data_IF_614217710023
#
_entry.id   IF_614217710023
#
_cell.length_a   1.000
_cell.length_b   1.000
_cell.length_c   1.000
_cell.angle_alpha   90.00
_cell.angle_beta   90.00
_cell.angle_gamma   90.00
#
_symmetry.space_group_name_H-M   'P 1'
#
loop_
_entity.id
_entity.type
_entity.pdbx_description
1 polymer ?
#
# COMPACT_ATOMS: atom_id res chain seq x y z
N UNK A 1 -26.80 14.02 12.28
CA UNK A 1 -27.29 12.42 11.97
C UNK A 1 -25.99 12.14 12.72
N UNK A 2 -25.66 11.11 13.12
CA UNK A 2 -24.59 9.81 13.68
C UNK A 2 -24.25 9.37 12.33
N UNK A 3 -22.17 9.51 12.27
CA UNK A 3 -22.01 8.73 11.28
C UNK A 3 -22.00 7.08 11.58
N UNK A 4 -22.77 6.55 10.78
CA UNK A 4 -23.14 5.23 10.66
C UNK A 4 -21.52 4.68 11.79
N UNK A 5 -21.85 3.65 12.97
CA UNK A 5 -20.62 2.75 13.04
C UNK A 5 -19.99 1.93 12.35
N UNK A 6 -18.96 1.57 12.68
CA UNK A 6 -17.84 1.05 11.49
C UNK A 6 -18.40 -0.56 11.65
N UNK A 7 -19.29 -1.18 11.89
CA UNK A 7 -19.58 -2.46 11.52
C UNK A 7 -20.79 -3.19 10.89
N UNK A 8 -20.78 -2.29 10.08
CA UNK A 8 -21.99 -2.43 9.15
C UNK A 8 -21.93 -3.51 8.34
N UNK A 9 -20.28 -3.69 7.64
CA UNK A 9 -20.21 -5.01 6.69
C UNK A 9 -19.96 -6.31 6.35
N UNK A 10 -21.52 -6.92 6.00
CA UNK A 10 -21.67 -8.51 6.10
C UNK A 10 -20.94 -8.86 4.98
N UNK A 11 -20.64 -10.19 4.98
CA UNK A 11 -20.05 -11.39 4.22
C UNK A 11 -20.39 -10.76 2.65
N UNK A 12 -22.17 -10.75 2.67
CA UNK A 12 -22.84 -11.25 1.60
C UNK A 12 -22.53 -9.38 0.95
N UNK A 13 -22.79 -8.51 1.70
CA UNK A 13 -22.17 -7.13 1.55
C UNK A 13 -20.63 -6.88 1.18
N UNK A 14 -19.98 -7.14 1.46
CA UNK A 14 -18.40 -7.33 1.02
C UNK A 14 -18.16 -8.35 -0.40
N UNK A 15 -19.04 -9.44 -0.50
CA UNK A 15 -19.13 -9.95 -1.89
C UNK A 15 -20.36 -9.49 -3.23
N UNK A 16 -20.85 -8.58 -2.65
CA UNK A 16 -21.71 -7.49 -3.30
C UNK A 16 -21.00 -6.46 -3.89
N UNK A 17 -20.39 -5.97 -3.35
CA UNK A 17 -19.33 -4.93 -3.52
C UNK A 17 -18.30 -4.93 -4.14
N UNK A 18 -17.46 -6.74 -4.33
CA UNK A 18 -16.79 -6.89 -5.11
C UNK A 18 -17.17 -7.34 -6.73
N UNK A 19 -18.33 -7.65 -6.17
CA UNK A 19 -18.66 -8.11 -7.60
C UNK A 19 -19.46 -7.22 -8.82
N UNK A 20 -19.77 -5.53 -8.20
CA UNK A 20 -19.73 -4.57 -8.40
C UNK A 20 -18.53 -4.31 -8.88
N UNK A 21 -17.39 -4.13 -8.21
CA UNK A 21 -16.47 -3.49 -8.77
C UNK A 21 -15.89 -3.69 -9.82
N UNK A 22 -16.06 -5.25 -10.05
CA UNK A 22 -15.52 -6.50 -11.29
C UNK A 22 -16.17 -6.07 -12.29
N UNK A 23 -18.00 -6.19 -12.13
CA UNK A 23 -18.57 -6.09 -13.17
C UNK A 23 -18.33 -4.80 -14.13
N UNK A 24 -18.01 -3.45 -13.69
CA UNK A 24 -17.99 -2.20 -14.41
C UNK A 24 -16.65 -2.29 -15.36
N UNK A 25 -16.90 -1.70 -17.03
CA UNK A 25 -15.47 -1.62 -18.05
C UNK A 25 -14.69 -0.66 -17.22
N UNK A 26 -15.19 0.29 -16.43
CA UNK A 26 -14.34 1.34 -15.86
C UNK A 26 -13.88 0.75 -14.56
N UNK A 27 -12.39 1.23 -14.78
CA UNK A 27 -11.49 1.00 -13.42
C UNK A 27 -11.70 1.80 -12.13
N UNK A 28 -12.10 1.06 -11.12
CA UNK A 28 -12.46 2.06 -9.43
C UNK A 28 -11.98 2.72 -9.35
N UNK A 29 -11.97 4.10 -9.40
CA UNK A 29 -11.92 5.31 -8.44
C UNK A 29 -10.50 4.77 -6.95
N UNK A 30 -9.58 5.80 -7.14
CA UNK A 30 -8.64 5.27 -5.36
C UNK A 30 -9.28 6.58 -4.46
N UNK A 31 -9.64 5.66 -3.43
CA UNK A 31 -10.54 6.48 -2.90
C UNK A 31 -9.40 7.49 -1.94
N UNK A 32 -9.60 8.31 -1.53
CA UNK A 32 -8.57 9.67 -0.77
C UNK A 32 -8.63 9.69 0.31
N UNK A 33 -7.65 10.54 0.45
CA UNK A 33 -7.45 10.64 2.29
C UNK A 33 -8.37 11.34 2.67
N UNK A 34 -9.04 10.88 4.09
CA UNK A 34 -10.55 11.54 4.78
C UNK A 34 -11.48 10.62 4.46
N UNK A 35 -11.54 9.79 3.67
CA UNK A 35 -12.66 8.59 3.34
C UNK A 35 -12.54 7.67 4.84
N UNK A 36 -13.61 7.39 5.78
CA UNK A 36 -13.28 6.45 6.38
C UNK A 36 -12.72 5.10 6.64
N UNK A 37 -13.61 4.83 5.27
CA UNK A 37 -12.18 3.27 4.76
C UNK A 37 -10.92 3.15 4.88
N UNK A 38 -10.45 4.57 4.88
CA UNK A 38 -8.67 4.10 4.91
C UNK A 38 -8.74 4.40 6.34
N UNK A 39 -9.45 4.54 6.84
CA UNK A 39 -9.24 4.62 8.72
C UNK A 39 -10.05 4.00 9.79
N UNK A 40 -10.14 2.53 9.22
CA UNK A 40 -10.87 1.44 9.87
C UNK A 40 -9.97 0.21 9.29
N UNK A 41 -9.98 -0.50 10.57
CA UNK A 41 -9.75 -1.81 10.68
C UNK A 41 -10.38 -2.59 9.23
N UNK A 42 -9.51 -3.07 8.16
CA UNK A 42 -10.31 -3.74 7.39
C UNK A 42 -10.70 -5.11 7.62
N UNK A 43 -11.31 -6.09 7.18
CA UNK A 43 -12.04 -6.75 7.88
C UNK A 43 -11.17 -8.15 7.67
N UNK A 44 -10.62 -9.00 8.05
CA UNK A 44 -10.23 -10.55 7.50
C UNK A 44 -11.08 -11.04 7.06
N UNK A 45 -9.90 -11.69 6.01
CA UNK A 45 -10.47 -12.36 4.68
C UNK A 45 -10.77 -13.66 5.28
N UNK A 46 -11.72 -14.24 5.33
CA UNK A 46 -12.24 -15.86 5.68
C UNK A 46 -12.90 -16.49 4.50
N UNK A 47 -13.24 -15.97 3.41
CA UNK A 47 -13.74 -16.73 2.44
C UNK A 47 -14.99 -16.29 2.17
N UNK A 48 -14.76 -14.55 2.08
CA UNK A 48 -16.16 -14.09 1.85
C UNK A 48 -16.72 -13.66 0.29
N UNK A 49 -15.33 -14.18 -0.84
CA UNK A 49 -15.65 -14.11 -2.14
C UNK A 49 -15.11 -15.60 -2.59
N UNK A 50 -15.61 -16.10 -3.52
CA UNK A 50 -15.70 -16.97 -3.92
C UNK A 50 -14.23 -16.96 -5.28
N UNK A 51 -13.79 -17.84 -5.51
CA UNK A 51 -12.30 -18.31 -5.86
C UNK A 51 -12.09 -17.63 -7.45
N UNK A 52 -13.20 -17.21 -7.87
CA UNK A 52 -13.56 -16.80 -9.47
C UNK A 52 -13.47 -15.37 -9.53
N UNK A 53 -14.61 -15.27 -7.96
CA UNK A 53 -14.63 -13.43 -8.04
C UNK A 53 -13.37 -12.68 -7.07
N UNK A 54 -12.72 -13.65 -6.90
CA UNK A 54 -11.53 -12.99 -5.69
C UNK A 54 -10.25 -13.24 -7.13
N UNK A 55 -10.27 -14.00 -7.70
CA UNK A 55 -9.28 -13.89 -8.90
C UNK A 55 -9.80 -12.68 -9.98
N UNK A 56 -11.24 -12.45 -10.02
CA UNK A 56 -11.38 -11.30 -10.90
C UNK A 56 -10.93 -9.74 -10.19
N UNK A 57 -11.48 -9.69 -8.98
CA UNK A 57 -11.23 -8.73 -8.03
C UNK A 57 -9.69 -8.31 -8.23
N UNK A 58 -8.79 -9.19 -7.96
CA UNK A 58 -7.03 -9.09 -7.48
C UNK A 58 -6.62 -8.60 -9.43
N UNK A 59 -7.24 -9.10 -10.83
CA UNK A 59 -6.88 -8.76 -11.94
C UNK A 59 -7.12 -6.71 -12.12
N UNK A 60 -8.86 -6.64 -11.66
CA UNK A 60 -9.04 -5.22 -11.76
C UNK A 60 -8.15 -4.41 -10.46
N UNK A 61 -7.41 -4.73 -9.25
CA UNK A 61 -6.90 -4.32 -8.28
C UNK A 61 -5.43 -3.86 -8.89
N UNK A 62 -4.96 -5.11 -9.59
CA UNK A 62 -3.24 -4.90 -10.34
C UNK A 62 -4.02 -3.90 -11.92
N UNK A 63 -4.77 -4.02 -12.36
CA UNK A 63 -5.16 -2.72 -13.41
C UNK A 63 -4.79 -1.40 -12.63
N UNK A 64 -6.17 -1.30 -11.75
CA UNK A 64 -6.28 0.08 -11.15
C UNK A 64 -4.61 0.90 -10.44
N UNK A 65 -3.73 -0.25 -10.21
CA UNK A 65 -2.68 0.21 -9.55
C UNK A 65 -1.53 0.67 -10.93
N UNK A 66 -2.02 0.01 -11.81
CA UNK A 66 -0.85 0.24 -13.02
C UNK A 66 -1.57 1.38 -13.55
N UNK A 67 -2.94 1.63 -13.74
CA UNK A 67 -3.26 3.31 -13.77
C UNK A 67 -3.27 4.10 -13.84
N UNK A 68 -2.52 4.14 -12.15
CA UNK A 68 -2.17 5.40 -11.01
C UNK A 68 -0.60 5.03 -11.02
N UNK A 69 0.27 4.69 -11.91
CA UNK A 69 1.63 3.95 -11.36
C UNK A 69 1.79 3.61 -10.60
N UNK A 70 1.39 2.94 -9.68
CA UNK A 70 1.88 2.10 -8.19
C UNK A 70 2.48 1.27 -7.97
N UNK A 71 2.87 1.23 -6.95
CA UNK A 71 3.67 -0.45 -6.99
C UNK A 71 2.92 -1.34 -5.85
N UNK A 72 2.00 -0.94 -5.11
CA UNK A 72 0.84 -1.66 -4.27
C UNK A 72 -0.45 -1.12 -4.10
N UNK A 73 -1.62 -1.74 -4.05
CA UNK A 73 -2.92 -1.37 -3.81
C UNK A 73 -3.37 -2.12 -2.76
N UNK A 74 -4.04 -1.33 -1.68
CA UNK A 74 -4.77 -2.52 -0.94
C UNK A 74 -6.42 -1.69 -1.29
N UNK A 75 -7.04 -3.29 -0.83
CA UNK A 75 -8.26 -3.19 -1.42
C UNK A 75 -9.05 -2.39 -0.81
N UNK A 76 -8.87 -1.21 0.65
CA UNK A 76 -9.41 0.06 1.11
C UNK A 76 -9.58 0.73 0.16
N UNK A 77 -8.29 1.11 -0.47
CA UNK A 77 -8.23 2.52 -1.17
C UNK A 77 -8.99 1.71 -2.66
N UNK A 78 -9.73 0.97 -3.47
CA UNK A 78 -11.36 0.93 -3.83
C UNK A 78 -12.66 0.96 -2.96
N UNK A 79 -12.30 1.04 -1.83
CA UNK A 79 -13.63 0.98 -1.12
C UNK A 79 -13.73 -0.31 -0.80
N UNK A 80 -13.30 -1.21 -0.56
CA UNK A 80 -13.57 -2.49 -0.18
C UNK A 80 -12.79 -3.13 0.99
N UNK A 81 -13.29 -2.51 2.23
CA UNK A 81 -12.83 -3.58 3.35
C UNK A 81 -12.10 -4.73 3.82
N UNK A 82 -11.73 -5.09 2.87
CA UNK A 82 -11.04 -6.54 3.05
C UNK A 82 -9.93 -6.43 3.15
N UNK A 83 -8.85 -7.24 4.02
CA UNK A 83 -7.51 -7.85 4.25
C UNK A 83 -7.01 -8.26 2.77
N UNK A 84 -6.95 -7.18 1.71
CA UNK A 84 -6.49 -7.50 0.36
C UNK A 84 -5.55 -7.02 0.38
N UNK A 85 -4.20 -7.61 -0.62
CA UNK A 85 -3.56 -5.84 -1.48
C UNK A 85 -2.69 -6.80 -2.17
N UNK A 86 -2.56 -6.17 -3.16
CA UNK A 86 -1.90 -6.26 -4.81
C UNK A 86 -0.46 -5.46 -4.40
N UNK A 87 0.83 -6.19 -4.94
CA UNK A 87 1.88 -5.76 -5.09
C UNK A 87 2.87 -6.04 -6.39
N UNK A 88 3.45 -5.01 -7.10
CA UNK A 88 4.23 -5.33 -7.99
C UNK A 88 5.35 -3.95 -8.37
N UNK A 89 6.39 -4.36 -8.55
CA UNK A 89 7.49 -3.48 -9.15
C UNK A 89 7.97 -3.48 -10.15
N UNK A 90 7.60 -3.41 -11.38
CA UNK A 90 7.93 -3.17 -12.32
C UNK A 90 8.89 -2.23 -13.61
N UNK A 91 9.02 -1.24 -12.49
CA UNK A 91 9.59 0.65 -13.32
C UNK A 91 11.20 -0.13 -12.80
N UNK A 92 11.71 0.45 -13.89
CA UNK A 92 12.86 0.96 -13.94
C UNK A 92 13.37 2.14 -12.88
N UNK A 93 14.38 2.15 -11.95
CA UNK A 93 14.78 3.08 -11.48
C UNK A 93 16.38 3.80 -12.29
N UNK A 94 16.71 5.32 -11.76
CA UNK A 94 18.22 5.69 -12.07
C UNK A 94 18.74 4.42 -11.14
N UNK A 95 20.24 3.65 -11.57
CA UNK A 95 21.25 3.00 -11.14
C UNK A 95 21.70 3.25 -9.51
N UNK A 96 21.78 4.53 -9.14
CA UNK A 96 21.80 5.07 -7.72
C UNK A 96 20.77 5.20 -7.06
N UNK A 97 19.52 5.38 -7.61
CA UNK A 97 18.56 5.31 -6.85
C UNK A 97 17.93 4.12 -6.37
N UNK A 98 18.60 3.15 -7.15
CA UNK A 98 18.42 1.75 -7.46
C UNK A 98 19.10 1.20 -6.38
N UNK A 99 20.51 1.06 -6.31
CA UNK A 99 21.39 0.85 -5.30
C UNK A 99 21.06 1.67 -4.00
N UNK A 100 21.01 2.97 -3.90
CA UNK A 100 20.54 3.65 -2.67
C UNK A 100 19.54 2.98 -1.73
N UNK A 101 18.42 2.90 -2.67
CA UNK A 101 17.20 2.24 -1.82
C UNK A 101 17.51 0.68 -1.82
N UNK A 102 18.26 0.11 -2.49
CA UNK A 102 17.85 -1.63 -2.53
C UNK A 102 17.04 -1.64 -3.22
N UNK A 103 16.01 -1.18 -4.48
CA UNK A 103 15.39 -1.41 -5.12
C UNK A 103 15.78 -2.22 -6.33
N UNK A 104 14.89 -3.28 -6.13
CA UNK A 104 14.81 -4.53 -7.16
C UNK A 104 13.39 -4.44 -7.76
N UNK A 105 13.51 -4.97 -9.11
CA UNK A 105 12.11 -5.84 -9.47
C UNK A 105 11.01 -6.60 -8.40
N UNK A 106 10.01 -6.30 -8.37
CA UNK A 106 9.37 -7.14 -7.29
C UNK A 106 8.14 -7.51 -8.27
N UNK A 107 8.20 -8.91 -8.36
CA UNK A 107 7.04 -9.71 -9.20
C UNK A 107 6.11 -10.04 -8.46
N UNK A 108 4.57 -9.84 -9.66
CA UNK A 108 3.37 -9.70 -8.87
C UNK A 108 3.26 -10.26 -8.09
N UNK A 109 2.14 -10.25 -6.90
CA UNK A 109 1.78 -10.96 -6.36
C UNK A 109 0.55 -10.69 -5.20
N UNK A 110 -0.70 -11.19 -5.03
CA UNK A 110 -1.32 -11.04 -3.97
C UNK A 110 -1.23 -11.60 -2.75
N UNK A 111 -1.71 -10.44 -1.50
CA UNK A 111 -1.61 -10.94 -0.33
C UNK A 111 -2.59 -10.77 0.68
N UNK A 112 -3.15 -12.08 1.20
CA UNK A 112 -4.59 -12.24 1.88
C UNK A 112 -3.90 -11.81 3.31
N UNK A 113 -4.55 -11.54 4.53
CA UNK A 113 -4.21 -11.35 5.80
C UNK A 113 -2.96 -11.05 6.05
N UNK A 114 -2.24 -10.16 5.28
CA UNK A 114 -0.79 -10.03 5.57
C UNK A 114 -0.65 -9.66 7.10
N UNK A 115 0.60 -10.01 7.66
CA UNK A 115 1.30 -9.56 8.90
C UNK A 115 2.78 -9.46 8.34
N UNK A 116 3.49 -8.76 9.14
CA UNK A 116 5.07 -8.71 9.34
C UNK A 116 5.44 -8.15 10.32
N UNK A 117 6.53 -8.88 10.76
CA UNK A 117 8.20 -8.37 11.86
C UNK A 117 8.88 -7.62 11.41
N UNK A 118 9.62 -6.65 11.89
CA UNK A 118 11.17 -6.75 11.44
C UNK A 118 12.01 -7.78 11.49
N UNK A 119 12.66 -7.58 10.72
CA UNK A 119 14.12 -8.70 10.82
C UNK A 119 15.50 -7.56 11.29
N UNK A 120 16.20 -7.80 12.59
CA UNK A 120 16.99 -6.65 13.14
C UNK A 120 16.68 -4.94 13.41
N UNK A 121 17.28 -4.83 13.85
CA UNK A 121 17.28 -3.13 14.59
C UNK A 121 17.61 -2.23 13.10
N UNK A 122 17.77 -2.64 12.07
CA UNK A 122 17.98 -1.64 11.23
C UNK A 122 16.67 -1.11 10.38
N UNK A 123 17.17 0.26 9.77
CA UNK A 123 15.46 1.58 9.46
C UNK A 123 16.37 2.31 8.49
N UNK A 124 15.00 2.17 7.37
CA UNK A 124 15.55 3.26 6.20
C UNK A 124 14.56 4.17 6.10
N UNK A 125 15.28 5.93 5.76
CA UNK A 125 13.84 6.67 5.76
C UNK A 125 14.23 7.09 4.22
N UNK A 126 13.34 7.27 3.45
CA UNK A 126 12.98 7.78 2.27
C UNK A 126 11.69 8.70 2.19
N UNK A 127 11.65 9.28 1.13
CA UNK A 127 10.25 9.90 0.69
C UNK A 127 9.08 9.09 0.32
N UNK A 128 7.95 8.78 0.65
CA UNK A 128 6.82 8.12 0.34
C UNK A 128 5.98 8.57 -0.24
N UNK A 129 4.95 7.87 -1.60
CA UNK A 129 3.92 8.99 -1.77
C UNK A 129 2.32 7.55 -1.47
N UNK A 130 1.79 7.99 -1.66
CA UNK A 130 0.55 7.08 -1.70
C UNK A 130 -0.36 7.51 -2.35
N UNK A 131 -1.28 6.45 -3.38
CA UNK A 131 -2.14 6.85 -4.67
C UNK A 131 -3.26 7.75 -3.63
N UNK A 132 -3.84 7.61 -2.68
CA UNK A 132 -5.09 7.76 -1.73
C UNK A 132 -4.66 9.00 -1.17
N UNK A 133 -3.27 9.59 -1.21
CA UNK A 133 -2.64 10.79 -0.71
C UNK A 133 -2.36 11.45 -2.04
N UNK A 134 -2.78 11.66 -2.78
CA UNK A 134 -2.87 12.82 -3.62
C UNK A 134 -1.99 13.89 -3.87
N UNK A 135 -0.56 13.99 -4.74
CA UNK A 135 0.36 15.31 -4.59
C UNK A 135 0.96 15.71 -3.72
N UNK A 136 0.72 14.96 -2.64
CA UNK A 136 2.34 14.98 -1.33
C UNK A 136 2.88 14.13 -1.18
N UNK A 137 4.17 14.02 -0.88
CA UNK A 137 4.91 13.20 -0.23
C UNK A 137 5.40 13.78 0.96
N UNK A 138 6.02 12.33 1.71
CA UNK A 138 6.81 12.87 2.95
C UNK A 138 8.04 11.21 3.30
N UNK A 139 8.60 12.13 4.11
CA UNK A 139 9.64 11.18 4.88
C UNK A 139 9.05 9.98 5.30
N UNK A 140 9.28 8.66 5.37
CA UNK A 140 8.82 7.81 6.41
C UNK A 140 10.27 7.22 7.03
N UNK A 141 9.95 6.81 7.98
CA UNK A 141 11.46 5.33 8.45
C UNK A 141 10.71 4.12 8.74
N UNK A 142 11.39 2.86 8.04
CA UNK A 142 10.96 1.86 8.49
C UNK A 142 11.86 0.67 8.54
N UNK A 143 11.62 -0.14 9.31
CA UNK A 143 12.35 -1.49 9.09
C UNK A 143 13.31 -1.56 8.05
N UNK A 144 14.20 -1.95 7.70
CA UNK A 144 15.04 -2.00 6.68
C UNK A 144 14.54 -3.67 6.06
N UNK A 145 14.39 -4.30 6.93
CA UNK A 145 13.95 -5.97 6.39
C UNK A 145 13.09 -6.35 7.06
N UNK A 146 12.28 -6.75 6.63
CA UNK A 146 11.25 -7.78 7.27
C UNK A 146 10.61 -8.95 6.91
N UNK A 147 10.18 -10.14 7.88
CA UNK A 147 9.76 -11.24 7.81
C UNK A 147 8.19 -11.10 7.61
N UNK A 148 7.31 -11.45 6.70
CA UNK A 148 6.08 -11.12 6.24
C UNK A 148 5.37 -12.67 6.02
N UNK A 149 4.14 -13.04 6.89
CA UNK A 149 3.37 -13.35 6.11
C UNK A 149 2.18 -13.55 5.97
N UNK A 150 1.43 -14.31 4.77
CA UNK A 150 0.22 -14.20 4.27
C UNK A 150 -0.22 -15.23 3.54
N UNK A 151 -1.82 -15.12 3.58
CA UNK A 151 -2.21 -16.42 2.51
C UNK A 151 -2.81 -15.69 1.47
N UNK A 152 -1.88 -16.91 0.23
CA UNK A 152 -2.27 -16.51 -1.27
C UNK A 152 -3.51 -16.94 -1.75
N UNK A 153 -3.60 -16.67 -2.85
CA UNK A 153 -5.33 -16.57 -2.99
C UNK A 153 -5.53 -18.15 -3.65
N UNK A 154 -4.65 -18.66 -3.33
CA UNK A 154 -5.18 -20.34 -3.65
C UNK A 154 -5.51 -20.92 -2.54
N UNK A 155 -5.26 -20.06 -1.16
CA UNK A 155 -5.59 -20.68 0.19
C UNK A 155 -4.33 -20.98 0.88
N UNK A 156 -3.19 -21.36 0.12
CA UNK A 156 -2.11 -21.51 0.72
C UNK A 156 -1.36 -20.32 1.49
N UNK A 157 -0.37 -20.71 2.40
CA UNK A 157 0.00 -19.73 3.67
C UNK A 157 1.73 -19.77 3.10
N UNK A 158 2.06 -18.63 3.19
CA UNK A 158 3.53 -17.93 2.16
C UNK A 158 3.97 -17.49 3.60
N UNK A 159 5.06 -17.75 3.37
CA UNK A 159 6.44 -16.66 3.92
C UNK A 159 7.30 -16.27 3.53
N UNK A 160 7.47 -14.72 3.68
CA UNK A 160 9.01 -14.28 2.81
C UNK A 160 9.64 -13.27 3.43
N UNK A 161 11.02 -13.31 3.29
CA UNK A 161 11.51 -12.31 3.89
C UNK A 161 12.10 -11.11 2.79
N UNK A 162 11.80 -10.13 2.92
CA UNK A 162 11.51 -8.76 2.15
C UNK A 162 12.78 -7.60 2.65
N UNK A 163 13.69 -6.75 1.72
CA UNK A 163 14.32 -5.90 2.06
C UNK A 163 14.52 -4.56 1.21
N UNK A 164 15.06 -3.62 1.94
CA UNK A 164 15.25 -2.61 0.99
C UNK A 164 13.90 -1.68 0.40
N UNK A 165 13.61 -1.64 -0.83
CA UNK A 165 12.34 -1.12 -1.30
C UNK A 165 11.21 -2.15 -1.29
N UNK A 166 11.27 -3.06 -1.40
CA UNK A 166 10.20 -4.22 -1.03
C UNK A 166 9.36 -4.24 0.47
N UNK A 167 10.94 -4.20 1.09
CA UNK A 167 10.18 -4.10 2.71
C UNK A 167 9.12 -3.06 2.44
N UNK A 168 9.46 -1.77 2.10
CA UNK A 168 8.88 -0.65 1.86
C UNK A 168 7.46 -0.76 1.64
N UNK A 169 7.16 -1.44 0.56
CA UNK A 169 5.84 -1.85 -0.08
C UNK A 169 5.10 -2.69 0.56
N UNK A 170 5.44 -3.49 1.26
CA UNK A 170 5.16 -4.93 1.94
C UNK A 170 4.43 -4.07 3.11
N UNK A 171 5.31 -3.30 3.89
CA UNK A 171 5.24 -2.62 5.08
C UNK A 171 3.82 -1.46 4.89
N UNK A 172 3.75 -0.58 3.66
CA UNK A 172 3.08 0.17 3.50
C UNK A 172 1.65 -0.58 2.92
N UNK A 173 1.47 -1.40 2.01
CA UNK A 173 0.22 -2.39 1.97
C UNK A 173 -0.48 -2.71 3.02
N UNK A 174 0.33 -3.46 3.96
CA UNK A 174 0.16 -4.21 5.04
C UNK A 174 -0.77 -2.98 5.78
N UNK A 175 0.06 -1.55 6.08
CA UNK A 175 -0.80 -0.66 6.96
C UNK A 175 -1.68 0.04 6.68
N UNK A 176 -2.13 -0.05 5.35
CA UNK A 176 -3.38 0.19 5.06
C UNK A 176 -4.49 -0.78 5.54
N UNK A 177 -4.58 -1.82 5.60
CA UNK A 177 -5.16 -2.99 6.20
C UNK A 177 -5.57 -2.83 7.25
N UNK A 178 -4.57 -1.95 8.14
CA UNK A 178 -4.89 -1.46 9.56
C UNK A 178 -5.67 0.32 9.75
N UNK A 179 -5.96 0.41 8.40
CA UNK A 179 -6.67 1.69 8.00
C UNK A 179 -5.38 2.61 9.02
N UNK A 180 -3.97 2.74 8.77
CA UNK A 180 -2.91 3.62 9.05
C UNK A 180 -2.53 3.99 7.56
N UNK A 181 -2.37 5.33 7.34
CA UNK A 181 -1.60 5.89 6.18
C UNK A 181 -0.52 6.14 6.50
N UNK A 182 0.55 6.45 5.36
CA UNK A 182 2.04 7.10 5.67
C UNK A 182 1.80 8.15 6.58
N UNK A 183 1.56 8.94 6.44
CA UNK A 183 1.27 10.04 7.04
C UNK A 183 1.56 10.04 8.78
N UNK A 184 0.41 8.94 9.20
CA UNK A 184 0.99 8.65 10.25
C UNK A 184 2.12 8.30 10.60
N UNK A 185 3.12 7.62 10.02
CA UNK A 185 4.70 7.61 10.48
C UNK A 185 5.24 8.43 10.06
N UNK A 186 5.06 9.73 8.94
CA UNK A 186 5.57 10.63 8.45
C UNK A 186 6.41 11.49 9.40
N UNK A 187 7.37 11.50 9.11
CA UNK A 187 8.68 12.94 9.67
C UNK A 187 7.61 14.51 8.85
N UNK A 188 6.53 14.83 9.72
CA UNK A 188 5.67 15.82 9.14
C UNK A 188 6.54 16.79 8.55
N UNK A 189 7.67 18.01 9.00
CA UNK A 189 8.11 18.97 8.27
C UNK A 189 8.72 18.29 6.94
N UNK A 190 8.86 17.07 6.78
CA UNK A 190 9.37 16.90 5.12
C UNK A 190 7.82 16.68 4.28
N UNK A 191 6.94 17.08 4.29
CA UNK A 191 5.61 16.49 4.23
C UNK A 191 5.47 17.93 3.20
N UNK A 192 5.89 17.68 1.70
CA UNK A 192 5.86 18.53 0.68
C UNK A 192 4.88 18.17 -0.60
N UNK A 193 4.33 19.46 -1.26
CA UNK A 193 3.68 18.67 -2.62
C UNK A 193 4.91 18.01 -3.86
N UNK A 194 4.49 16.78 -4.90
CA UNK A 194 5.10 16.03 -5.59
C UNK A 194 5.70 17.47 -6.46
N UNK A 195 5.71 18.57 -6.41
CA UNK A 195 6.01 19.74 -7.10
C UNK A 195 7.39 20.15 -6.83
N UNK A 196 7.65 20.54 -5.36
CA UNK A 196 8.53 20.58 -4.80
C UNK A 196 9.37 19.18 -3.95
N UNK A 197 9.14 18.41 -4.04
CA UNK A 197 9.59 17.08 -4.34
C UNK A 197 10.43 17.03 -5.41
N UNK A 198 9.72 17.06 -6.59
CA UNK A 198 10.60 16.98 -7.90
C UNK A 198 11.89 18.00 -7.86
N UNK A 199 11.48 19.31 -7.38
CA UNK A 199 12.24 20.71 -7.85
C UNK A 199 13.58 20.48 -6.81
N UNK A 200 13.57 19.98 -5.69
CA UNK A 200 14.64 20.19 -4.57
C UNK A 200 14.81 18.40 -3.63
N UNK A 201 13.80 17.80 -3.60
CA UNK A 201 13.89 16.73 -2.84
C UNK A 201 14.40 14.84 -3.63
N UNK A 202 14.10 15.34 -4.94
CA UNK A 202 14.47 14.25 -5.67
C UNK A 202 15.51 13.60 -5.51
N UNK A 203 16.41 13.66 -4.75
CA UNK A 203 17.92 12.87 -4.54
C UNK A 203 17.32 11.59 -3.71
N UNK A 204 18.19 10.33 -4.36
CA UNK A 204 18.07 8.73 -3.49
C UNK A 204 17.35 9.14 -2.44
N UNK A 205 18.27 10.33 -1.51
CA UNK A 205 18.99 9.90 0.07
C UNK A 205 17.26 11.21 0.71
N UNK A 206 16.85 11.56 1.78
CA UNK A 206 16.09 12.24 2.53
C UNK A 206 17.22 13.46 2.91
N UNK A 207 18.24 13.47 2.76
CA UNK A 207 19.48 13.80 3.70
C UNK A 207 19.68 15.39 3.63
N UNK A 208 19.20 15.52 2.51
CA UNK A 208 19.47 17.47 1.90
C UNK A 208 18.41 17.90 2.72
N UNK A 209 16.90 17.24 1.94
CA UNK A 209 15.68 17.94 3.05
C UNK A 209 15.62 18.10 4.52
N UNK A 210 16.34 16.89 5.41
CA UNK A 210 16.65 17.08 6.79
C UNK A 210 17.24 18.24 6.96
N UNK A 211 18.37 18.31 6.85
CA UNK A 211 19.29 19.25 6.99
C UNK A 211 18.45 20.70 7.03
N UNK A 212 18.25 21.12 5.95
CA UNK A 212 17.25 22.29 5.19
C UNK A 212 16.06 22.41 6.16
N UNK A 213 15.29 21.15 5.80
CA UNK A 213 13.96 21.84 6.52
C UNK A 213 13.87 21.40 8.47
N UNK A 214 14.63 20.79 8.48
CA UNK A 214 15.01 20.59 10.58
C UNK A 214 14.55 19.23 10.89
N UNK A 215 14.82 18.01 10.78
CA UNK A 215 14.02 16.65 11.08
C UNK A 215 15.17 15.73 10.91
#
# INVERSE_FOLDING_TARGET
MSPASPSSWSAARLAETAAEIVATEQLPAIVQAGHPVLRTSAIPFDGQLDSALLAALIEVMRRTMHAAPGVGLAAPQIGLPLRLAVLEDAWAADEDVARTRERTPLPFFAVINPVYIPLGEESAAFFEGCLSVRGYTAVVRRPARVEARWTAPDGSARTGEFSGWQARIVQHETDHLAGTLYLDKAELRSLCSNEEYSARWSQPTPQAAARELGF
#
